data_IF_666719630633
#
_entry.id   IF_666719630633
#
_cell.length_a   1.000
_cell.length_b   1.000
_cell.length_c   1.000
_cell.angle_alpha   90.00
_cell.angle_beta   90.00
_cell.angle_gamma   90.00
#
_symmetry.space_group_name_H-M   'P 1'
#
loop_
_entity.id
_entity.type
_entity.pdbx_description
1 polymer ?
#
# COMPACT_ATOMS: atom_id res chain seq x y z
N UNK A 1 15.79 3.26 -8.20
CA UNK A 1 14.54 3.43 -9.15
C UNK A 1 14.86 1.75 -9.66
N UNK A 2 13.38 1.15 -9.87
CA UNK A 2 13.96 -0.08 -10.31
C UNK A 2 13.88 0.11 -11.86
N UNK A 3 14.54 -0.97 -12.29
CA UNK A 3 14.28 -0.96 -13.94
C UNK A 3 13.25 -1.65 -14.47
N UNK A 4 12.19 -1.32 -14.41
CA UNK A 4 11.02 -1.64 -14.74
C UNK A 4 10.55 -1.48 -16.17
N UNK A 5 11.62 -0.70 -17.22
CA UNK A 5 11.80 -0.61 -18.06
C UNK A 5 13.37 -0.48 -18.66
N UNK A 6 13.70 -1.17 -19.14
CA UNK A 6 15.53 -1.35 -19.69
C UNK A 6 15.75 0.35 -20.21
N UNK A 7 17.04 0.79 -19.56
CA UNK A 7 17.19 1.97 -19.58
C UNK A 7 17.47 1.73 -20.73
N UNK A 8 17.79 3.58 -21.71
CA UNK A 8 18.69 3.28 -22.84
C UNK A 8 19.73 3.92 -22.81
N UNK A 9 20.69 3.03 -22.43
CA UNK A 9 22.02 3.15 -21.79
C UNK A 9 22.62 3.60 -23.00
N UNK A 10 23.40 4.90 -22.83
CA UNK A 10 24.94 4.80 -24.05
C UNK A 10 26.29 4.38 -23.39
N UNK A 11 26.73 3.28 -23.21
CA UNK A 11 27.73 2.66 -22.55
C UNK A 11 28.86 3.51 -22.44
N UNK A 12 29.46 4.09 -24.09
CA UNK A 12 30.29 4.93 -24.21
C UNK A 12 30.27 6.25 -23.70
N UNK A 13 29.27 6.52 -22.96
CA UNK A 13 29.23 7.86 -22.21
C UNK A 13 28.57 7.44 -20.62
N UNK A 14 27.88 6.00 -20.18
CA UNK A 14 27.90 6.02 -19.12
C UNK A 14 28.60 4.96 -18.41
N UNK A 15 29.74 4.88 -17.97
CA UNK A 15 30.99 4.24 -17.38
C UNK A 15 30.36 2.96 -16.47
N UNK A 16 29.65 3.80 -15.63
CA UNK A 16 28.97 3.26 -14.44
C UNK A 16 28.27 2.29 -14.76
N UNK A 17 27.76 2.15 -15.79
CA UNK A 17 26.94 1.13 -16.36
C UNK A 17 27.64 -0.11 -17.03
N UNK A 18 28.71 -0.10 -17.38
CA UNK A 18 29.62 -0.92 -17.72
C UNK A 18 29.99 -2.12 -16.88
N UNK A 19 30.38 -3.45 -17.52
CA UNK A 19 30.48 -4.83 -17.09
C UNK A 19 31.16 -5.56 -17.43
N UNK A 20 31.85 -6.38 -17.51
CA UNK A 20 32.92 -7.16 -17.84
C UNK A 20 31.80 -8.59 -18.57
N UNK A 21 31.01 -8.28 -19.44
CA UNK A 21 29.76 -8.93 -20.34
C UNK A 21 31.05 -9.89 -21.34
N UNK A 22 31.96 -9.30 -21.92
CA UNK A 22 33.08 -10.10 -22.72
C UNK A 22 33.77 -10.88 -21.70
N UNK A 23 34.03 -11.13 -20.42
CA UNK A 23 34.30 -12.39 -20.14
C UNK A 23 33.59 -13.75 -20.11
N UNK A 24 32.39 -13.19 -20.15
CA UNK A 24 31.17 -14.74 -19.78
C UNK A 24 30.43 -14.60 -21.06
N UNK A 25 31.06 -14.30 -21.77
CA UNK A 25 29.57 -14.76 -23.58
C UNK A 25 28.68 -14.15 -22.86
N UNK A 26 28.41 -12.79 -22.30
CA UNK A 26 26.88 -12.14 -22.21
C UNK A 26 27.18 -10.64 -23.43
N UNK A 27 25.75 -10.62 -23.81
CA UNK A 27 25.52 -8.87 -24.65
C UNK A 27 25.50 -7.90 -23.29
N UNK A 28 26.22 -6.71 -23.39
CA UNK A 28 26.37 -5.72 -22.64
C UNK A 28 24.53 -5.46 -22.39
N UNK A 29 23.87 -5.30 -23.03
CA UNK A 29 22.31 -5.13 -22.93
C UNK A 29 21.77 -6.34 -21.94
N UNK A 30 22.41 -7.38 -21.63
CA UNK A 30 21.59 -8.74 -21.05
C UNK A 30 21.71 -7.95 -19.49
N UNK A 31 22.33 -7.26 -18.99
CA UNK A 31 22.68 -6.90 -17.82
C UNK A 31 20.96 -6.04 -17.04
N UNK A 32 20.19 -5.15 -18.23
CA UNK A 32 18.78 -4.92 -18.23
C UNK A 32 17.46 -5.28 -18.61
N UNK A 33 18.26 -6.78 -19.78
CA UNK A 33 17.18 -7.59 -20.15
C UNK A 33 17.15 -8.95 -19.16
N UNK A 34 17.84 -10.10 -20.14
CA UNK A 34 17.98 -11.52 -19.20
C UNK A 34 18.23 -12.10 -18.30
N UNK A 35 19.23 -11.02 -17.50
CA UNK A 35 19.93 -11.22 -16.45
C UNK A 35 19.18 -10.46 -15.32
N UNK A 36 18.12 -8.95 -15.32
CA UNK A 36 17.45 -8.32 -14.27
C UNK A 36 16.22 -9.82 -13.99
N UNK A 37 15.62 -10.01 -15.57
CA UNK A 37 14.61 -10.70 -15.36
C UNK A 37 14.72 -12.16 -15.01
N UNK A 38 15.26 -12.61 -15.28
CA UNK A 38 16.11 -13.92 -14.48
C UNK A 38 16.78 -13.51 -12.95
N UNK A 39 17.12 -12.88 -12.63
CA UNK A 39 17.74 -13.35 -11.03
C UNK A 39 17.54 -12.27 -10.28
N UNK A 40 16.89 -10.75 -11.06
CA UNK A 40 16.37 -9.76 -9.71
C UNK A 40 14.73 -9.65 -10.04
N UNK A 41 13.88 -10.51 -10.58
CA UNK A 41 12.48 -10.21 -10.53
C UNK A 41 12.06 -11.17 -10.35
N UNK A 42 11.15 -11.18 -9.30
CA UNK A 42 9.97 -12.15 -8.70
C UNK A 42 8.27 -12.26 -9.38
N UNK A 43 7.88 -13.18 -9.03
CA UNK A 43 6.53 -13.18 -9.49
C UNK A 43 5.12 -11.82 -9.04
N UNK A 44 5.76 -11.07 -8.21
CA UNK A 44 4.88 -9.99 -8.10
C UNK A 44 5.63 -9.07 -7.96
N UNK A 45 5.66 -7.82 -8.38
CA UNK A 45 6.17 -6.51 -9.38
C UNK A 45 7.29 -6.04 -8.07
N UNK A 46 8.07 -6.63 -7.23
CA UNK A 46 8.78 -6.89 -6.76
C UNK A 46 10.68 -6.99 -7.13
N UNK A 47 11.24 -6.21 -6.35
CA UNK A 47 12.71 -6.55 -7.18
C UNK A 47 13.19 -7.36 -6.27
N UNK A 48 14.90 -8.15 -5.90
CA UNK A 48 15.06 -8.77 -4.93
C UNK A 48 16.34 -7.53 -4.65
N UNK A 49 16.81 -6.74 -5.02
CA UNK A 49 17.69 -6.32 -4.79
C UNK A 49 17.56 -4.40 -5.97
N UNK A 50 18.17 -3.52 -4.97
CA UNK A 50 17.80 -2.19 -5.83
C UNK A 50 18.97 -2.64 -7.65
N UNK A 51 18.69 -1.99 -8.27
CA UNK A 51 19.17 -2.01 -9.92
C UNK A 51 21.13 -1.71 -9.51
N UNK A 52 21.27 -0.97 -8.42
CA UNK A 52 22.92 -0.60 -8.39
C UNK A 52 23.73 -1.73 -7.58
N UNK A 53 23.07 -2.20 -6.78
CA UNK A 53 23.14 -3.21 -5.93
C UNK A 53 23.55 -4.69 -6.85
N UNK A 54 22.14 -4.70 -8.04
CA UNK A 54 22.10 -5.78 -8.76
C UNK A 54 23.29 -5.69 -9.94
N UNK A 55 23.75 -4.64 -10.32
CA UNK A 55 24.64 -4.31 -11.41
C UNK A 55 26.26 -4.64 -10.84
N UNK A 56 26.44 -4.08 -9.48
CA UNK A 56 27.59 -4.98 -8.70
C UNK A 56 27.79 -6.33 -8.51
N UNK A 57 26.54 -6.78 -7.94
CA UNK A 57 26.65 -8.40 -8.39
C UNK A 57 27.04 -8.80 -9.77
N UNK A 58 26.51 -8.53 -10.59
CA UNK A 58 26.45 -9.00 -11.87
C UNK A 58 28.52 -8.50 -12.26
N UNK A 59 28.91 -7.48 -12.07
CA UNK A 59 30.34 -6.97 -12.09
C UNK A 59 30.79 -7.79 -11.05
N UNK A 60 31.24 -8.22 -10.20
CA UNK A 60 31.65 -9.06 -9.63
C UNK A 60 32.15 -10.44 -9.86
N UNK A 61 30.84 -10.90 -10.28
CA UNK A 61 30.44 -12.39 -10.74
C UNK A 61 31.33 -12.34 -11.76
N UNK A 62 30.53 -12.15 -12.87
CA UNK A 62 31.16 -11.62 -14.45
C UNK A 62 32.96 -11.34 -14.23
N UNK A 63 33.28 -11.11 -13.59
CA UNK A 63 34.81 -10.32 -13.59
C UNK A 63 35.54 -11.76 -12.84
N UNK A 64 34.66 -12.30 -11.91
CA UNK A 64 35.31 -13.56 -11.29
C UNK A 64 35.25 -15.24 -11.48
N UNK A 65 34.27 -14.95 -12.55
CA UNK A 65 34.05 -16.34 -13.62
C UNK A 65 34.54 -16.72 -14.62
N UNK A 66 35.21 -17.94 -15.14
CA UNK A 66 35.74 -18.44 -16.16
C UNK A 66 34.78 -18.03 -17.23
N UNK A 67 33.76 -18.52 -17.32
CA UNK A 67 32.56 -18.70 -18.16
C UNK A 67 31.49 -19.17 -17.74
N UNK A 68 30.71 -18.40 -19.20
CA UNK A 68 28.97 -18.13 -18.91
C UNK A 68 28.27 -19.07 -17.53
N UNK A 69 28.96 -20.58 -17.85
CA UNK A 69 27.80 -21.64 -17.27
C UNK A 69 28.05 -21.29 -15.82
N UNK A 70 29.41 -20.83 -15.21
CA UNK A 70 29.36 -20.38 -13.82
C UNK A 70 29.16 -19.30 -13.61
N UNK A 71 29.15 -18.21 -14.28
CA UNK A 71 28.92 -16.91 -14.14
C UNK A 71 27.30 -17.32 -13.96
N UNK A 72 26.23 -17.47 -15.11
CA UNK A 72 24.68 -18.46 -14.37
C UNK A 72 24.40 -18.97 -13.51
N UNK A 73 25.27 -20.31 -13.31
CA UNK A 73 25.10 -20.78 -11.75
C UNK A 73 25.59 -19.67 -10.25
N UNK A 74 26.67 -19.12 -11.01
CA UNK A 74 26.68 -18.36 -9.30
C UNK A 74 26.09 -16.75 -9.12
N UNK A 75 25.29 -16.74 -10.61
CA UNK A 75 24.11 -15.06 -10.20
C UNK A 75 22.65 -16.43 -9.65
N UNK A 76 22.76 -17.35 -10.03
CA UNK A 76 21.98 -18.11 -9.27
C UNK A 76 21.64 -18.26 -7.75
N UNK A 77 22.48 -18.76 -7.87
CA UNK A 77 22.94 -19.05 -6.05
C UNK A 77 22.99 -17.27 -5.43
N UNK A 78 23.66 -16.69 -5.69
CA UNK A 78 23.34 -14.99 -5.00
C UNK A 78 22.08 -14.99 -5.56
N UNK A 79 21.00 -15.15 -6.16
CA UNK A 79 19.66 -14.59 -6.13
C UNK A 79 19.02 -15.36 -5.00
N UNK A 80 19.26 -16.84 -4.69
CA UNK A 80 18.81 -17.92 -3.45
C UNK A 80 18.99 -17.02 -2.30
N UNK A 81 20.51 -16.93 -1.87
CA UNK A 81 20.95 -16.31 -0.87
C UNK A 81 20.58 -14.90 -0.51
N UNK A 82 19.80 -14.25 -1.76
CA UNK A 82 19.22 -12.55 -1.19
C UNK A 82 17.88 -12.84 -0.99
N UNK A 83 16.82 -13.71 -1.66
CA UNK A 83 15.68 -14.78 -1.36
C UNK A 83 15.57 -15.09 -0.05
N UNK A 84 16.41 -15.85 0.30
CA UNK A 84 16.90 -16.29 2.08
C UNK A 84 17.11 -15.25 3.26
N UNK A 85 18.15 -14.09 2.56
CA UNK A 85 18.39 -13.19 3.64
C UNK A 85 17.02 -12.44 3.82
N UNK A 86 16.23 -12.17 2.82
CA UNK A 86 14.99 -11.55 2.78
C UNK A 86 13.82 -11.93 3.64
N UNK A 87 13.86 -13.23 3.16
CA UNK A 87 12.85 -14.02 3.95
C UNK A 87 13.03 -14.25 5.65
N UNK A 88 14.66 -14.38 6.10
CA UNK A 88 14.77 -14.11 7.35
C UNK A 88 14.62 -12.53 7.61
N UNK A 89 15.55 -11.62 7.33
CA UNK A 89 15.05 -10.33 7.80
C UNK A 89 13.19 -10.11 8.00
N UNK A 90 12.45 -10.47 7.47
CA UNK A 90 10.91 -10.54 7.19
C UNK A 90 10.77 -11.48 8.83
N UNK A 91 11.15 -12.42 8.71
CA UNK A 91 11.15 -13.06 10.15
C UNK A 91 11.38 -12.74 11.02
N UNK A 92 12.50 -11.60 11.38
CA UNK A 92 13.23 -10.75 12.09
C UNK A 92 12.33 -9.56 12.55
N UNK A 93 12.33 -9.13 11.57
CA UNK A 93 11.32 -7.94 11.77
C UNK A 93 9.91 -8.03 11.92
N UNK A 94 9.25 -9.45 11.92
CA UNK A 94 7.77 -9.79 12.81
C UNK A 94 8.36 -10.15 13.93
N UNK A 95 9.39 -10.95 14.51
CA UNK A 95 9.56 -10.85 15.81
C UNK A 95 9.97 -9.63 17.00
N UNK A 96 10.60 -8.42 16.02
CA UNK A 96 10.79 -7.62 16.84
C UNK A 96 9.75 -6.47 17.07
N UNK A 97 8.47 -6.76 16.11
CA UNK A 97 7.55 -5.61 15.99
C UNK A 97 6.43 -6.65 17.10
N UNK A 98 6.46 -8.35 17.12
CA UNK A 98 5.99 -8.87 17.87
C UNK A 98 5.97 -8.77 19.31
N UNK A 99 7.21 -8.62 19.12
CA UNK A 99 7.74 -8.78 20.71
C UNK A 99 8.49 -7.29 21.69
N UNK A 100 7.56 -6.19 20.80
CA UNK A 100 7.48 -4.87 21.55
C UNK A 100 8.17 -3.96 21.62
N UNK A 101 9.55 -4.11 20.41
CA UNK A 101 10.22 -2.82 20.10
C UNK A 101 9.54 -1.97 19.49
N UNK A 102 8.38 -2.27 19.41
CA UNK A 102 7.37 -1.63 18.88
C UNK A 102 6.06 -2.22 19.31
N UNK A 103 5.38 -0.89 19.92
CA UNK A 103 4.00 -1.59 20.40
C UNK A 103 3.31 -1.52 19.77
N UNK A 104 2.55 -2.64 18.39
CA UNK A 104 1.35 -2.83 18.07
C UNK A 104 0.36 -3.78 18.43
N UNK A 105 -0.78 -2.84 18.36
CA UNK A 105 -1.60 -3.60 18.40
C UNK A 105 -2.15 -4.83 17.61
N UNK A 106 -3.63 -5.32 18.29
CA UNK A 106 -3.45 -7.02 17.84
C UNK A 106 -4.27 -6.75 16.12
N UNK A 107 -4.51 -5.35 15.58
CA UNK A 107 -5.08 -5.32 14.24
C UNK A 107 -3.95 -5.16 13.54
N UNK A 108 -2.37 -4.40 13.99
CA UNK A 108 -1.18 -4.30 13.17
C UNK A 108 -0.88 -5.61 13.44
N UNK A 109 -0.56 -6.33 14.31
CA UNK A 109 0.06 -7.35 14.26
C UNK A 109 -0.91 -8.57 13.28
N UNK A 110 -2.07 -8.39 13.13
CA UNK A 110 -2.70 -9.32 11.80
C UNK A 110 -2.29 -8.94 10.87
N UNK A 111 -1.87 -7.72 10.57
CA UNK A 111 -1.77 -6.85 9.49
C UNK A 111 -0.54 -7.18 8.88
N UNK A 112 -0.02 -6.88 9.66
CA UNK A 112 1.77 -7.61 9.75
C UNK A 112 2.11 -8.52 9.11
N UNK A 113 1.73 -9.64 10.03
CA UNK A 113 1.49 -11.18 9.51
C UNK A 113 1.09 -11.37 8.09
N UNK A 114 -0.08 -10.53 7.80
CA UNK A 114 -0.66 -11.00 6.47
C UNK A 114 0.03 -10.22 5.02
N UNK A 115 0.74 -8.93 5.73
CA UNK A 115 1.75 -8.45 4.47
C UNK A 115 3.02 -9.53 4.54
N UNK A 116 3.51 -10.00 5.83
CA UNK A 116 4.57 -11.09 5.85
C UNK A 116 4.53 -12.35 5.02
N UNK A 117 2.93 -12.64 4.72
CA UNK A 117 2.97 -14.17 4.06
C UNK A 117 2.63 -14.19 2.82
N UNK A 118 2.03 -12.55 2.25
CA UNK A 118 1.24 -12.18 0.42
C UNK A 118 1.78 -11.36 -0.13
N UNK A 119 2.91 -10.70 0.45
CA UNK A 119 3.42 -9.50 0.10
C UNK A 119 2.77 -8.65 -1.17
N UNK A 120 1.38 -8.65 -0.96
CA UNK A 120 0.78 -8.11 -1.82
C UNK A 120 0.68 -6.55 -1.78
N UNK A 121 0.70 -5.42 -2.93
CA UNK A 121 0.38 -4.12 -2.47
C UNK A 121 -0.73 -3.62 -1.69
N UNK A 122 -1.62 -4.50 -1.45
CA UNK A 122 -3.05 -4.50 -1.19
C UNK A 122 -2.41 -4.83 0.45
N UNK A 123 -1.75 -5.75 0.72
CA UNK A 123 -1.43 -6.47 2.17
C UNK A 123 -0.34 -4.96 2.88
N UNK A 124 0.75 -4.87 2.28
CA UNK A 124 1.70 -3.50 2.39
C UNK A 124 0.84 -2.10 2.93
N UNK A 125 -0.48 -1.98 1.78
CA UNK A 125 -1.31 -0.44 2.30
C UNK A 125 -2.06 -0.78 3.59
N UNK A 126 -2.48 -2.02 3.61
CA UNK A 126 -3.07 -1.94 4.85
C UNK A 126 -2.90 -2.20 6.27
N UNK A 127 -1.24 -2.61 6.00
CA UNK A 127 -0.28 -2.47 7.08
C UNK A 127 0.06 -0.94 7.14
N UNK A 128 0.51 -0.46 6.47
CA UNK A 128 1.04 1.01 6.76
C UNK A 128 -0.63 1.61 6.71
N UNK A 129 -1.56 1.78 6.42
CA UNK A 129 -3.02 2.30 6.81
C UNK A 129 -3.10 2.41 8.55
N UNK A 130 -3.25 0.86 8.99
CA UNK A 130 -2.99 0.40 10.36
C UNK A 130 -1.85 1.68 10.97
N UNK A 131 -0.77 2.06 10.78
CA UNK A 131 0.00 2.24 11.34
C UNK A 131 0.27 3.91 11.67
N UNK A 132 -0.76 4.33 10.60
CA UNK A 132 -1.32 5.82 10.32
C UNK A 132 -1.99 6.29 11.64
N UNK A 133 -1.61 6.89 13.06
CA UNK A 133 -2.57 7.28 13.84
C UNK A 133 -3.70 8.53 13.74
N UNK A 134 -4.50 8.57 14.17
CA UNK A 134 -5.60 9.49 14.08
C UNK A 134 -4.33 11.04 14.12
N UNK A 135 -4.53 12.32 13.48
CA UNK A 135 -3.75 13.53 14.20
C UNK A 135 -4.47 13.92 15.42
N UNK A 136 -3.94 15.60 15.82
CA UNK A 136 -4.04 15.64 17.18
C UNK A 136 -5.91 16.36 16.77
N UNK A 137 -6.59 16.09 15.64
CA UNK A 137 -7.86 16.36 15.65
C UNK A 137 -8.39 15.04 15.29
N UNK A 138 -7.92 14.13 15.52
CA UNK A 138 -8.43 12.38 15.85
C UNK A 138 -9.38 12.47 14.42
N UNK A 139 -8.56 12.57 13.05
CA UNK A 139 -9.11 12.29 11.53
C UNK A 139 -7.34 11.71 11.58
N UNK A 140 -8.07 10.49 10.59
CA UNK A 140 -7.10 9.60 10.23
C UNK A 140 -6.05 10.06 9.12
N UNK A 141 -4.84 9.76 9.40
CA UNK A 141 -3.80 10.28 8.07
C UNK A 141 -4.26 9.71 6.89
N UNK A 142 -4.84 10.56 5.53
CA UNK A 142 -4.88 10.78 4.38
C UNK A 142 -3.71 9.86 3.99
N UNK A 143 -3.99 8.61 3.25
CA UNK A 143 -2.93 8.47 2.08
C UNK A 143 -2.82 9.21 0.68
N UNK A 144 -3.88 10.23 0.58
CA UNK A 144 -3.38 11.42 -0.25
C UNK A 144 -2.71 11.89 -0.45
N UNK A 145 -1.81 12.26 1.21
CA UNK A 145 -0.73 13.12 1.05
C UNK A 145 0.55 12.68 0.50
N UNK A 146 0.51 11.63 0.03
CA UNK A 146 1.53 10.99 -0.98
C UNK A 146 1.02 11.34 -2.69
N UNK A 147 0.15 11.05 -2.82
CA UNK A 147 -0.07 11.94 -4.26
C UNK A 147 0.06 12.92 -5.30
N UNK A 148 0.79 13.53 -6.23
CA UNK A 148 1.29 14.07 -6.84
C UNK A 148 0.31 15.29 -6.49
N UNK A 149 0.89 16.67 -6.59
CA UNK A 149 0.07 17.56 -6.20
C UNK A 149 -1.25 18.11 -6.97
N UNK A 150 -0.79 17.76 -7.98
CA UNK A 150 -2.15 18.13 -9.24
C UNK A 150 -3.25 17.44 -8.96
N UNK A 151 -2.96 15.83 -8.76
CA UNK A 151 -4.18 14.70 -7.94
C UNK A 151 -4.72 14.91 -7.02
N UNK A 152 -3.80 15.83 -5.61
CA UNK A 152 -4.31 15.79 -4.54
C UNK A 152 -5.22 17.19 -4.63
N UNK A 153 -5.16 18.10 -5.34
CA UNK A 153 -6.22 19.39 -5.61
C UNK A 153 -7.38 18.81 -6.76
N UNK A 154 -7.07 18.01 -7.24
CA UNK A 154 -8.01 17.41 -7.69
C UNK A 154 -9.21 16.58 -6.94
N UNK A 155 -9.23 15.72 -6.19
CA UNK A 155 -9.70 15.12 -5.15
C UNK A 155 -9.86 15.48 -4.32
N UNK A 156 -9.06 17.29 -3.44
CA UNK A 156 -9.90 17.84 -2.94
C UNK A 156 -10.92 18.38 -3.46
N UNK A 157 -10.87 19.46 -4.73
CA UNK A 157 -12.04 19.80 -5.40
C UNK A 157 -13.07 18.73 -5.92
N UNK A 158 -12.93 17.13 -5.60
CA UNK A 158 -13.76 16.74 -5.84
C UNK A 158 -14.83 16.40 -4.88
N UNK A 159 -14.20 16.42 -3.26
CA UNK A 159 -14.31 16.53 -2.09
C UNK A 159 -15.82 17.04 -1.95
N UNK A 160 -14.83 18.46 -2.39
CA UNK A 160 -15.08 19.82 -1.90
C UNK A 160 -17.16 19.80 -2.49
N UNK A 161 -16.95 19.38 -3.79
CA UNK A 161 -18.04 19.26 -4.54
C UNK A 161 -19.32 18.55 -4.31
N UNK A 162 -18.59 17.43 -3.92
CA UNK A 162 -19.13 16.44 -2.94
C UNK A 162 -20.59 16.74 -1.82
N UNK A 163 -19.81 17.34 -1.13
CA UNK A 163 -20.35 17.98 0.62
C UNK A 163 -21.13 19.39 0.10
N UNK A 164 -21.10 19.84 -0.93
CA UNK A 164 -21.82 21.01 -1.35
C UNK A 164 -23.42 20.56 -1.85
N UNK A 165 -24.59 20.87 -0.32
CA UNK A 165 -26.01 20.77 -0.87
C UNK A 165 -26.48 21.32 -2.20
N UNK A 166 -25.75 22.25 -2.94
CA UNK A 166 -26.52 22.71 -3.76
C UNK A 166 -26.62 22.56 -5.31
N UNK A 167 -26.31 21.62 -5.64
CA UNK A 167 -26.24 20.52 -6.60
C UNK A 167 -27.81 20.23 -7.06
N UNK A 168 -29.00 20.71 -6.68
CA UNK A 168 -29.90 20.57 -7.27
C UNK A 168 -30.20 20.89 -8.86
N UNK A 169 -30.11 20.64 -9.89
CA UNK A 169 -30.99 21.08 -10.88
C UNK A 169 -32.09 21.83 -10.81
N UNK A 170 -31.93 23.15 -11.07
CA UNK A 170 -33.24 23.82 -10.64
C UNK A 170 -34.62 23.88 -11.61
N UNK A 171 -35.49 24.03 -11.48
CA UNK A 171 -37.05 23.46 -11.85
C UNK A 171 -37.36 23.81 -13.39
N UNK A 172 -37.74 23.28 -14.32
CA UNK A 172 -38.33 23.95 -15.31
C UNK A 172 -39.87 24.72 -15.28
N UNK A 173 -39.59 25.98 -15.54
CA UNK A 173 -41.03 26.78 -15.66
C UNK A 173 -42.41 26.30 -16.67
N UNK A 174 -43.67 25.47 -16.55
CA UNK A 174 -44.38 25.82 -17.24
C UNK A 174 -45.22 24.62 -16.28
N UNK A 175 -46.27 24.51 -15.25
CA UNK A 175 -47.24 25.28 -15.94
C UNK A 175 -48.62 25.78 -14.82
N UNK A 176 -48.85 27.10 -14.96
CA UNK A 176 -49.96 27.46 -14.01
C UNK A 176 -50.96 26.84 -14.53
N UNK A 177 -52.00 26.88 -13.41
CA UNK A 177 -53.60 26.84 -13.28
C UNK A 177 -54.28 26.63 -11.72
N UNK A 178 -54.70 27.69 -10.96
CA UNK A 178 -55.35 28.10 -9.71
C UNK A 178 -55.88 27.16 -8.42
N UNK A 179 -56.29 27.96 -7.65
CA UNK A 179 -56.69 27.84 -6.51
C UNK A 179 -58.46 27.43 -6.23
N UNK A 180 -58.48 27.03 -5.46
CA UNK A 180 -59.50 26.84 -4.84
C UNK A 180 -59.65 25.49 -3.80
N UNK A 181 -60.69 25.86 -2.33
CA UNK A 181 -61.29 25.19 -1.30
C UNK A 181 -60.56 24.30 -0.23
N UNK A 182 -60.77 25.17 0.71
CA UNK A 182 -61.04 25.20 2.21
C UNK A 182 -61.72 23.25 2.40
N UNK A 183 -61.30 23.16 3.61
CA UNK A 183 -61.60 22.40 4.99
C UNK A 183 -61.03 22.00 6.06
N UNK A 184 -60.95 22.72 7.30
CA UNK A 184 -61.09 22.99 8.40
C UNK A 184 -61.50 20.97 8.95
N UNK A 185 -60.47 20.63 10.15
CA UNK A 185 -61.50 19.79 11.18
C UNK A 185 -60.10 19.91 12.28
N UNK A 186 -60.94 20.04 13.70
CA UNK A 186 -60.36 20.07 14.88
C UNK A 186 -59.63 19.06 15.50
N UNK A 187 -58.56 18.92 16.45
CA UNK A 187 -58.33 18.82 17.91
C UNK A 187 -59.28 17.93 18.70
N UNK A 188 -58.60 16.88 19.65
CA UNK A 188 -58.17 17.63 20.30
C UNK A 188 -57.23 16.30 21.21
N UNK A 189 -55.79 16.32 21.82
CA UNK A 189 -55.36 15.65 23.23
C UNK A 189 -56.19 15.95 24.36
N UNK A 190 -55.93 15.30 25.64
CA UNK A 190 -54.71 15.43 26.43
C UNK A 190 -55.32 13.34 27.40
N UNK A 191 -54.48 13.71 28.39
CA UNK A 191 -53.41 14.16 28.78
C UNK A 191 -52.56 13.06 29.85
N UNK A 192 -50.70 13.55 30.39
CA UNK A 192 -50.51 13.03 31.26
C UNK A 192 -51.26 11.59 32.61
N UNK A 193 -50.20 10.79 32.56
CA UNK A 193 -49.37 10.75 34.24
C UNK A 193 -48.44 10.16 34.42
N UNK A 194 -47.74 10.90 35.74
CA UNK A 194 -45.65 10.84 36.06
C UNK A 194 -46.10 9.49 36.54
N UNK A 195 -44.79 8.92 36.61
CA UNK A 195 -43.53 7.89 37.85
C UNK A 195 -42.64 7.84 37.66
N UNK A 196 -41.43 8.53 38.31
CA UNK A 196 -40.37 7.96 38.22
C UNK A 196 -39.79 6.69 38.70
N UNK A 197 -38.91 6.31 39.01
CA UNK A 197 -37.63 5.81 39.32
C UNK A 197 -37.65 4.86 40.50
N UNK A 198 -36.78 4.09 41.39
CA UNK A 198 -35.25 3.74 40.80
C UNK A 198 -34.93 2.39 41.13
N UNK A 199 -33.57 2.18 41.10
CA UNK A 199 -32.51 1.40 41.29
C UNK A 199 -32.48 0.25 41.18
N UNK A 200 -31.25 -0.61 41.06
CA UNK A 200 -30.37 -1.47 41.49
C UNK A 200 -30.21 -3.10 41.47
N UNK A 201 -29.66 -4.11 41.12
CA UNK A 201 -27.95 -4.19 41.81
C UNK A 201 -28.33 -5.64 40.79
N UNK A 202 -27.02 -5.31 39.69
CA UNK A 202 -25.44 -6.40 39.75
C UNK A 202 -26.01 -8.07 40.46
N UNK A 203 -24.80 -8.24 39.94
CA UNK A 203 -24.26 -10.05 39.88
C UNK A 203 -24.62 -10.86 39.41
N UNK A 204 -23.96 -11.50 38.36
CA UNK A 204 -23.00 -12.27 38.17
C UNK A 204 -23.72 -14.17 39.08
N UNK A 205 -23.20 -14.78 38.37
CA UNK A 205 -23.17 -16.35 38.55
C UNK A 205 -23.54 -17.60 38.44
N UNK A 206 -23.16 -18.20 37.30
CA UNK A 206 -23.18 -19.59 37.75
C UNK A 206 -23.78 -20.62 36.76
N UNK A 207 -23.56 -21.68 36.17
CA UNK A 207 -24.20 -22.97 35.60
C UNK A 207 -24.61 -23.71 36.71
N UNK A 208 -25.59 -24.84 36.16
CA UNK A 208 -25.07 -26.26 35.94
C UNK A 208 -25.94 -26.70 34.83
#
# INVERSE_FOLDING_TARGET
MPWRQAPVVDFEQQPEYQWPFWNVGCREADLFGELHQRFNEVPNPTFIQDPDAFHADVFELARDSANKDEFIARLQERRDLRLKELDDFRRKIYILLRSGFTSLDDNQVCRLMHMNLFATLDSIVALYASLLAPNEYGEQPSLDEFLPSDERRRRRENRLQACDPQSKPAPSPADATDPASTSQSKMPTPPHLWAASPRQREAQGLRV
#
